data_IF_318451785500
#
_entry.id   IF_318451785500
#
_cell.length_a   1.000
_cell.length_b   1.000
_cell.length_c   1.000
_cell.angle_alpha   90.00
_cell.angle_beta   90.00
_cell.angle_gamma   90.00
#
_symmetry.space_group_name_H-M   'P 1'
#
loop_
_entity.id
_entity.type
_entity.pdbx_description
1 polymer ?
#
# COMPACT_ATOMS: atom_id res chain seq x y z
N UNK A 1 16.49 -3.61 40.64
CA UNK A 1 16.76 -3.77 39.63
C UNK A 1 15.86 -2.64 39.02
N UNK A 2 17.07 -1.69 38.44
CA UNK A 2 16.91 -0.53 37.67
C UNK A 2 18.02 -0.25 36.80
N UNK A 3 17.20 -1.42 35.68
CA UNK A 3 18.07 -1.22 33.89
C UNK A 3 17.33 -0.25 33.14
N UNK A 4 17.29 1.14 33.69
CA UNK A 4 17.14 2.45 32.46
C UNK A 4 18.43 2.54 31.75
N UNK A 5 18.76 2.26 30.70
CA UNK A 5 19.35 1.90 29.74
C UNK A 5 19.34 3.52 29.10
N UNK A 6 20.08 4.55 29.87
CA UNK A 6 20.26 6.02 29.85
C UNK A 6 20.90 5.77 27.87
N UNK A 7 19.70 5.76 27.38
CA UNK A 7 20.89 6.45 25.70
C UNK A 7 21.03 7.63 25.46
N UNK A 8 22.05 7.99 25.37
CA UNK A 8 22.74 9.73 24.91
C UNK A 8 23.16 9.14 23.35
N UNK A 9 22.00 9.50 22.93
CA UNK A 9 22.24 9.52 21.39
C UNK A 9 23.06 11.01 21.08
N UNK A 10 23.93 10.87 20.72
CA UNK A 10 25.13 11.69 19.66
C UNK A 10 24.36 12.21 18.53
N UNK A 11 22.97 12.20 18.16
CA UNK A 11 22.57 12.17 17.02
C UNK A 11 21.30 11.91 17.51
N UNK A 12 20.10 12.96 17.64
CA UNK A 12 18.45 12.50 17.74
C UNK A 12 17.91 12.01 16.16
N UNK A 13 18.93 11.32 15.25
CA UNK A 13 18.41 10.45 14.14
C UNK A 13 17.82 9.59 14.26
N UNK A 14 16.80 9.10 14.22
CA UNK A 14 15.91 7.86 14.13
C UNK A 14 14.27 8.10 14.14
N UNK A 15 13.92 8.80 15.67
CA UNK A 15 12.07 8.56 14.99
C UNK A 15 11.39 9.88 14.27
N UNK A 16 12.66 11.19 14.47
CA UNK A 16 11.71 12.38 13.90
C UNK A 16 11.46 12.22 12.37
N UNK A 17 11.91 11.39 11.59
CA UNK A 17 11.89 11.25 10.18
C UNK A 17 10.27 10.74 10.08
N UNK A 18 9.91 9.70 10.98
CA UNK A 18 8.51 9.88 11.15
C UNK A 18 7.33 9.82 11.85
N UNK A 19 7.96 11.47 12.52
CA UNK A 19 6.95 11.87 13.01
C UNK A 19 6.35 13.33 12.05
N UNK A 20 4.91 12.98 12.67
CA UNK A 20 3.78 13.62 11.54
C UNK A 20 3.41 15.26 11.90
N UNK A 21 3.45 16.36 11.14
CA UNK A 21 3.11 17.65 10.90
C UNK A 21 2.56 17.75 12.51
N UNK A 22 1.42 17.08 12.61
CA UNK A 22 0.78 17.84 14.02
C UNK A 22 1.42 17.07 15.38
N UNK A 23 1.84 15.98 15.47
CA UNK A 23 2.87 15.51 16.33
C UNK A 23 4.23 16.77 16.87
N UNK A 24 4.49 17.74 15.62
CA UNK A 24 5.52 18.58 15.99
C UNK A 24 4.89 19.82 16.81
N UNK A 25 3.48 20.23 16.79
CA UNK A 25 2.83 21.09 17.40
C UNK A 25 1.92 20.76 18.07
N UNK A 26 2.14 19.44 18.55
CA UNK A 26 1.53 19.12 20.15
C UNK A 26 1.16 20.04 21.36
N UNK A 27 1.77 21.05 21.10
CA UNK A 27 1.35 22.31 21.62
C UNK A 27 0.24 23.16 21.38
N UNK A 28 -0.42 22.62 20.04
CA UNK A 28 -1.53 23.92 19.75
C UNK A 28 -2.58 22.98 19.97
N UNK A 29 -4.11 24.29 20.51
CA UNK A 29 -4.90 23.67 20.81
C UNK A 29 -6.06 23.85 19.30
N UNK A 30 -6.72 22.58 19.05
CA UNK A 30 -7.46 22.75 18.24
C UNK A 30 -8.60 23.92 18.28
N UNK A 31 -9.39 24.64 16.92
CA UNK A 31 -10.05 25.47 17.00
C UNK A 31 -10.95 25.74 18.38
N UNK A 32 -11.48 24.51 18.79
CA UNK A 32 -12.01 24.00 20.33
C UNK A 32 -11.66 24.55 21.26
N UNK A 33 -10.13 24.73 21.27
CA UNK A 33 -9.66 24.45 22.84
C UNK A 33 -9.16 22.93 23.25
N UNK A 34 -9.13 22.16 22.32
CA UNK A 34 -8.46 20.90 22.77
C UNK A 34 -7.00 20.67 22.41
N UNK A 35 -6.44 20.27 23.09
CA UNK A 35 -4.47 19.96 22.96
C UNK A 35 -4.85 19.06 21.76
N UNK A 36 -4.54 18.94 20.45
CA UNK A 36 -3.78 18.29 19.65
C UNK A 36 -3.08 16.87 19.92
N UNK A 37 -4.12 15.51 20.46
CA UNK A 37 -2.87 14.30 20.51
C UNK A 37 -2.59 13.74 19.70
N UNK A 38 -1.63 13.16 19.11
CA UNK A 38 -0.86 12.36 18.41
C UNK A 38 -1.98 10.72 19.06
N UNK A 39 -2.58 10.66 17.78
CA UNK A 39 -3.51 9.46 17.55
C UNK A 39 -3.04 8.90 16.10
N UNK A 40 -4.28 8.01 15.64
CA UNK A 40 -4.32 7.06 14.70
C UNK A 40 -4.13 7.41 13.45
N UNK A 41 -4.52 8.97 13.32
CA UNK A 41 -3.61 9.70 11.95
C UNK A 41 -2.18 9.98 11.82
N UNK A 42 -1.80 9.94 12.80
CA UNK A 42 -0.20 10.20 13.22
C UNK A 42 0.17 8.65 12.41
N UNK A 43 -0.26 7.58 13.01
CA UNK A 43 0.13 6.74 12.86
C UNK A 43 0.57 5.80 11.09
N UNK A 44 -0.44 6.78 10.57
CA UNK A 44 -0.95 6.56 9.26
C UNK A 44 0.02 7.29 8.75
N UNK A 45 0.64 8.07 8.92
CA UNK A 45 1.73 9.10 8.40
C UNK A 45 3.17 8.53 8.71
N UNK A 46 3.54 7.94 10.16
CA UNK A 46 4.28 7.24 10.02
C UNK A 46 4.46 6.08 8.91
N UNK A 47 3.51 5.46 8.74
CA UNK A 47 3.01 4.13 8.03
C UNK A 47 3.32 5.06 6.43
N UNK A 48 2.96 6.05 5.71
CA UNK A 48 3.88 6.35 4.58
C UNK A 48 5.00 6.89 4.69
N UNK A 49 5.46 7.66 5.78
CA UNK A 49 7.00 7.48 5.93
C UNK A 49 8.02 5.59 5.62
N UNK A 50 7.31 5.33 6.40
CA UNK A 50 7.79 3.25 6.24
C UNK A 50 7.85 2.87 4.76
N UNK A 51 6.41 3.30 3.72
CA UNK A 51 6.53 3.10 2.55
C UNK A 51 7.32 3.58 1.45
N UNK A 52 7.56 5.01 1.88
CA UNK A 52 8.42 5.88 1.07
C UNK A 52 9.51 5.48 0.87
N UNK A 53 10.11 5.11 2.20
CA UNK A 53 11.46 4.34 2.64
C UNK A 53 11.69 3.07 2.22
N UNK A 54 11.10 2.33 2.40
CA UNK A 54 10.70 1.10 1.44
C UNK A 54 10.54 1.00 -0.12
N UNK A 55 10.66 2.09 -0.89
CA UNK A 55 10.46 2.01 -2.15
C UNK A 55 11.88 3.23 -2.90
N UNK A 56 12.06 4.04 -1.71
CA UNK A 56 13.31 5.14 -2.48
C UNK A 56 14.05 4.84 -1.11
N UNK A 57 14.44 4.10 -0.91
CA UNK A 57 15.54 4.01 -0.10
C UNK A 57 15.96 4.59 1.25
N UNK A 58 15.28 6.30 1.06
CA UNK A 58 15.36 6.93 2.34
C UNK A 58 13.68 7.71 2.20
N UNK A 59 13.40 8.22 3.96
CA UNK A 59 12.44 9.14 4.30
C UNK A 59 12.24 10.34 3.52
N UNK A 60 10.82 10.68 3.50
CA UNK A 60 11.04 11.71 2.70
C UNK A 60 10.96 13.39 3.29
N UNK A 61 12.19 13.15 4.01
CA UNK A 61 12.85 14.53 4.54
C UNK A 61 13.75 14.13 4.78
N UNK A 62 14.31 13.42 4.76
CA UNK A 62 15.40 12.56 4.73
C UNK A 62 17.04 13.57 4.44
N UNK A 63 16.56 14.78 3.54
CA UNK A 63 17.38 16.01 3.02
C UNK A 63 17.19 17.11 4.01
N UNK A 64 16.77 17.02 4.77
CA UNK A 64 17.20 17.44 5.79
C UNK A 64 17.58 17.26 7.38
N UNK A 65 18.92 17.72 7.54
CA UNK A 65 19.92 16.95 8.68
C UNK A 65 18.80 17.22 9.95
N UNK A 66 18.85 18.70 10.06
CA UNK A 66 18.70 19.57 11.37
C UNK A 66 17.19 18.95 11.77
N UNK A 67 17.23 18.93 13.13
CA UNK A 67 15.58 19.33 13.67
C UNK A 67 14.76 20.33 13.35
N UNK A 68 15.56 21.46 13.29
CA UNK A 68 14.76 22.74 13.00
C UNK A 68 14.41 22.79 11.78
N UNK A 69 15.36 22.29 10.47
CA UNK A 69 14.57 21.78 9.28
C UNK A 69 13.73 21.13 8.54
N UNK A 70 13.37 19.76 9.75
CA UNK A 70 12.16 19.14 9.38
C UNK A 70 11.18 19.81 10.04
N UNK A 71 10.86 20.37 11.43
CA UNK A 71 10.22 20.72 11.17
C UNK A 71 9.51 21.53 10.48
N UNK A 72 10.69 22.79 10.42
CA UNK A 72 9.96 24.11 9.44
C UNK A 72 9.18 23.48 8.04
N UNK A 73 9.80 22.14 7.46
CA UNK A 73 9.41 21.74 5.96
C UNK A 73 8.35 20.66 6.22
N UNK A 74 8.18 20.23 7.44
CA UNK A 74 7.27 19.46 7.72
C UNK A 74 5.49 19.75 7.88
N UNK A 75 5.86 21.12 9.28
CA UNK A 75 4.87 21.83 9.28
C UNK A 75 4.57 22.84 8.54
N UNK A 76 4.81 22.74 6.74
CA UNK A 76 4.35 23.76 6.25
C UNK A 76 3.68 23.30 5.11
N UNK A 77 2.36 23.58 5.29
CA UNK A 77 1.25 23.34 4.17
C UNK A 77 1.80 23.27 2.75
N UNK A 78 2.22 24.35 2.40
CA UNK A 78 2.87 24.38 1.46
C UNK A 78 4.22 23.56 0.15
N UNK A 79 4.33 22.81 1.45
CA UNK A 79 5.99 21.83 0.95
C UNK A 79 5.16 20.47 0.56
N UNK A 80 5.52 20.65 -0.73
CA UNK A 80 5.16 19.24 -1.36
C UNK A 80 6.38 18.06 -1.24
N UNK A 81 6.15 16.84 -0.80
CA UNK A 81 6.76 15.45 -1.05
C UNK A 81 7.29 15.57 -2.49
N UNK A 82 8.08 15.22 -2.63
CA UNK A 82 8.79 14.81 -3.63
C UNK A 82 8.42 13.35 -4.41
N UNK A 83 8.35 13.06 -5.50
CA UNK A 83 8.00 11.65 -5.17
C UNK A 83 8.76 11.38 -6.79
N UNK A 84 9.47 10.16 -6.90
CA UNK A 84 10.35 9.66 -7.98
C UNK A 84 9.25 8.80 -8.70
N UNK A 85 9.52 8.68 -9.68
CA UNK A 85 8.36 7.72 -10.61
C UNK A 85 8.88 6.32 -9.84
N UNK A 86 7.31 5.87 -10.08
CA UNK A 86 7.49 4.32 -9.91
C UNK A 86 6.43 3.45 -10.57
N UNK A 87 6.63 2.02 -11.15
CA UNK A 87 6.09 1.79 -11.86
C UNK A 87 4.93 0.73 -11.31
N UNK A 88 4.51 1.54 -10.59
CA UNK A 88 2.91 0.70 -9.57
C UNK A 88 2.04 1.90 -9.15
N UNK A 89 1.80 2.79 -10.10
CA UNK A 89 1.00 4.37 -9.27
C UNK A 89 0.02 3.94 -8.54
N UNK A 90 -0.41 2.96 -8.06
CA UNK A 90 -1.28 2.43 -6.96
C UNK A 90 -0.46 2.67 -5.70
N UNK A 91 0.93 1.86 -5.71
CA UNK A 91 1.85 2.42 -4.73
C UNK A 91 2.34 3.65 -4.55
N UNK A 92 2.02 4.61 -5.52
CA UNK A 92 2.63 6.02 -5.60
C UNK A 92 0.91 6.71 -4.46
N UNK A 93 -0.01 6.28 -4.86
CA UNK A 93 -1.15 6.95 -4.65
C UNK A 93 -1.62 6.43 -2.92
N UNK A 94 -1.35 5.42 -2.46
CA UNK A 94 -1.73 4.75 -1.23
C UNK A 94 -0.95 5.57 -0.82
N UNK A 95 0.50 5.41 -1.43
CA UNK A 95 1.34 6.33 -0.40
C UNK A 95 1.20 8.25 -0.15
N UNK A 96 0.77 8.70 -1.19
CA UNK A 96 0.33 10.15 -0.95
C UNK A 96 -0.61 10.04 -0.25
N UNK A 97 -2.04 9.03 -0.39
CA UNK A 97 -3.05 9.15 1.00
C UNK A 97 -2.50 8.68 2.63
N UNK A 98 -1.32 8.72 2.46
CA UNK A 98 -0.81 8.39 3.96
C UNK A 98 -0.07 9.13 4.27
N UNK A 99 0.52 9.86 3.51
CA UNK A 99 1.13 11.24 3.34
C UNK A 99 0.72 12.48 3.60
N UNK A 100 -0.77 12.35 3.33
CA UNK A 100 -1.58 13.72 3.20
C UNK A 100 -0.92 14.77 4.47
N UNK A 101 -1.06 16.30 4.44
CA UNK A 101 -0.37 16.83 5.51
C UNK A 101 -1.30 17.05 6.64
N UNK A 102 -2.90 17.51 6.29
CA UNK A 102 -4.05 17.64 6.51
C UNK A 102 -4.35 16.18 7.13
N UNK A 103 -4.14 16.27 8.47
CA UNK A 103 -5.20 15.30 9.43
C UNK A 103 -6.55 14.74 8.49
N UNK A 104 -7.10 15.50 8.29
CA UNK A 104 -8.63 15.15 8.09
C UNK A 104 -8.78 14.89 6.51
N UNK A 105 -7.49 14.89 5.60
CA UNK A 105 -7.30 14.38 4.12
C UNK A 105 -6.66 12.94 4.06
N UNK A 106 -6.16 13.08 5.22
CA UNK A 106 -5.68 11.38 5.58
C UNK A 106 -6.20 10.36 6.12
N UNK A 107 -6.15 9.64 5.02
CA UNK A 107 -7.10 7.97 5.31
C UNK A 107 -6.90 7.40 5.90
N UNK A 108 -8.28 6.97 6.47
CA UNK A 108 -8.09 6.06 7.49
C UNK A 108 -7.78 4.49 7.09
N UNK A 109 -7.15 3.31 8.70
CA UNK A 109 -7.12 2.04 7.98
C UNK A 109 -7.89 1.45 7.42
N UNK A 110 -9.11 1.61 7.60
CA UNK A 110 -10.23 0.78 6.56
C UNK A 110 -10.17 1.71 5.35
N UNK A 111 -10.26 2.86 4.52
CA UNK A 111 -10.07 3.06 3.51
C UNK A 111 -8.78 2.75 2.79
N UNK A 112 -7.80 2.86 3.97
CA UNK A 112 -6.49 1.91 3.02
C UNK A 112 -6.14 0.41 2.98
N UNK A 113 -7.56 -0.35 3.71
CA UNK A 113 -7.42 -1.88 2.88
C UNK A 113 -8.09 -1.68 1.95
N UNK A 114 -8.85 -0.86 1.49
CA UNK A 114 -9.90 -0.98 0.29
C UNK A 114 -9.18 -0.16 -0.94
N UNK A 115 -8.01 0.03 -0.80
CA UNK A 115 -7.18 0.55 -1.58
C UNK A 115 -6.67 -0.19 -2.97
N UNK A 116 -6.69 -0.59 -4.33
CA UNK A 116 -6.28 -1.26 -5.16
C UNK A 116 -4.67 -1.50 -5.02
N UNK A 117 -3.51 -1.00 -4.43
CA UNK A 117 -2.82 -1.26 -3.90
C UNK A 117 -2.69 -2.66 -3.27
N UNK A 118 -3.45 -3.04 -1.92
CA UNK A 118 -4.15 -3.98 -1.31
C UNK A 118 -4.99 -4.81 -1.98
N UNK A 119 -6.21 -4.41 -2.45
CA UNK A 119 -6.98 -5.47 -2.80
C UNK A 119 -6.90 -4.84 -4.70
N UNK A 120 -5.88 -5.51 -5.18
CA UNK A 120 -5.84 -5.12 -6.69
C UNK A 120 -7.40 -6.21 -7.16
N UNK A 121 -7.81 -5.28 -8.35
CA UNK A 121 -9.05 -5.66 -8.88
C UNK A 121 -9.05 -7.19 -9.80
N UNK A 122 -9.41 -8.00 -9.40
CA UNK A 122 -9.26 -9.44 -9.89
C UNK A 122 -9.79 -8.45 -11.50
N UNK A 123 -8.57 -9.33 -12.45
CA UNK A 123 -8.86 -8.72 -13.62
C UNK A 123 -10.02 -10.32 -14.38
N UNK A 124 -11.14 -8.88 -14.90
CA UNK A 124 -12.00 -9.98 -15.42
C UNK A 124 -11.60 -10.42 -16.47
N UNK A 125 -10.66 -11.43 -16.76
CA UNK A 125 -10.20 -12.07 -18.04
C UNK A 125 -9.99 -13.48 -17.71
N UNK A 126 -11.36 -14.06 -17.70
CA UNK A 126 -11.93 -14.78 -18.94
C UNK A 126 -12.87 -14.50 -19.51
N UNK A 127 -12.65 -13.69 -20.48
CA UNK A 127 -13.63 -13.26 -21.76
C UNK A 127 -13.28 -14.76 -22.38
N UNK A 128 -14.64 -15.01 -22.78
CA UNK A 128 -14.40 -16.30 -23.77
C UNK A 128 -13.37 -15.75 -25.09
N UNK A 129 -12.40 -16.72 -25.48
CA UNK A 129 -11.12 -16.76 -26.23
C UNK A 129 -11.87 -16.27 -27.70
N UNK A 130 -13.25 -15.64 -28.14
CA UNK A 130 -13.66 -15.28 -28.97
C UNK A 130 -13.01 -15.10 -30.42
N UNK A 131 -11.72 -16.34 -31.01
CA UNK A 131 -11.74 -16.19 -32.69
C UNK A 131 -10.24 -16.69 -32.76
N UNK A 132 -8.92 -16.59 -31.75
CA UNK A 132 -7.60 -17.04 -32.14
C UNK A 132 -7.52 -18.88 -31.49
N UNK A 133 -7.85 -18.16 -30.30
CA UNK A 133 -7.28 -19.64 -29.36
C UNK A 133 -8.64 -20.80 -29.41
N UNK A 134 -9.44 -20.11 -30.30
CA UNK A 134 -10.86 -21.50 -30.14
C UNK A 134 -10.31 -22.65 -31.45
N UNK A 135 -9.58 -21.85 -32.32
CA UNK A 135 -8.92 -22.76 -33.31
C UNK A 135 -7.97 -23.96 -33.58
N UNK A 136 -6.95 -23.24 -31.96
CA UNK A 136 -6.11 -24.67 -32.05
C UNK A 136 -6.97 -25.10 -31.19
N UNK A 137 -7.48 -25.11 -29.95
CA UNK A 137 -8.60 -25.96 -29.35
C UNK A 137 -9.51 -26.42 -29.95
N UNK A 138 -10.16 -26.14 -31.01
CA UNK A 138 -10.75 -26.94 -32.13
C UNK A 138 -10.32 -27.66 -32.51
N UNK A 139 -8.86 -27.66 -33.45
CA UNK A 139 -8.22 -28.72 -33.65
C UNK A 139 -7.85 -29.87 -32.61
N UNK A 140 -7.66 -29.40 -31.62
CA UNK A 140 -7.02 -30.21 -30.68
C UNK A 140 -8.05 -31.17 -30.25
N UNK A 141 -9.72 -30.90 -30.41
CA UNK A 141 -10.91 -31.61 -29.83
C UNK A 141 -10.83 -32.70 -31.27
N UNK A 142 -10.56 -32.01 -32.48
CA UNK A 142 -10.64 -32.89 -33.73
C UNK A 142 -10.02 -33.65 -33.96
N UNK A 143 -8.24 -33.41 -33.82
CA UNK A 143 -7.52 -34.79 -33.22
C UNK A 143 -7.81 -35.66 -32.52
N UNK A 144 -8.46 -35.06 -31.35
CA UNK A 144 -8.89 -36.24 -30.48
C UNK A 144 -10.15 -36.52 -30.38
N UNK A 145 -11.09 -36.09 -31.23
CA UNK A 145 -12.20 -36.78 -31.61
C UNK A 145 -11.93 -38.58 -31.97
N UNK A 146 -11.17 -38.65 -32.70
CA UNK A 146 -10.78 -39.98 -32.99
C UNK A 146 -9.77 -40.72 -32.03
N UNK A 147 -9.70 -39.77 -31.07
CA UNK A 147 -8.98 -40.72 -30.18
C UNK A 147 -9.81 -41.79 -28.62
N UNK A 148 -9.71 -42.90 -28.88
CA UNK A 148 -10.83 -43.82 -27.65
C UNK A 148 -9.96 -43.29 -26.79
N UNK A 149 -8.70 -42.95 -26.50
CA UNK A 149 -8.34 -42.46 -25.15
C UNK A 149 -8.48 -41.69 -24.33
N UNK A 150 -9.10 -40.51 -25.12
CA UNK A 150 -9.62 -39.09 -24.82
C UNK A 150 -11.22 -39.31 -24.36
N UNK A 151 -12.09 -39.89 -25.25
CA UNK A 151 -13.25 -40.24 -25.29
C UNK A 151 -13.55 -41.00 -23.47
N UNK A 152 -13.00 -42.02 -23.44
CA UNK A 152 -12.84 -42.86 -22.06
C UNK A 152 -12.69 -41.96 -21.17
N UNK A 153 -11.34 -41.17 -20.89
CA UNK A 153 -11.11 -39.84 -19.86
C UNK A 153 -11.97 -39.00 -19.65
N UNK A 154 -12.68 -38.44 -20.89
CA UNK A 154 -13.67 -37.49 -20.65
C UNK A 154 -14.78 -38.04 -20.08
N UNK A 155 -15.12 -39.03 -20.17
CA UNK A 155 -16.36 -40.03 -19.80
C UNK A 155 -15.81 -40.13 -17.86
N UNK A 156 -14.72 -40.71 -17.80
CA UNK A 156 -14.68 -40.61 -16.31
C UNK A 156 -14.38 -39.59 -15.38
N UNK A 157 -13.90 -38.39 -16.10
CA UNK A 157 -14.02 -37.02 -15.75
C UNK A 157 -15.55 -36.31 -14.95
N UNK A 158 -16.49 -36.79 -16.10
CA UNK A 158 -17.64 -36.19 -16.10
C UNK A 158 -18.60 -37.63 -15.07
N UNK A 159 -17.56 -38.41 -14.97
CA UNK A 159 -18.71 -39.45 -13.90
C UNK A 159 -17.97 -38.74 -12.51
N UNK A 160 -17.18 -38.23 -12.11
CA UNK A 160 -16.61 -37.22 -11.16
C UNK A 160 -16.80 -36.44 -11.10
N UNK A 161 -17.28 -35.27 -11.65
CA UNK A 161 -18.05 -34.58 -11.13
C UNK A 161 -19.65 -34.48 -11.49
N UNK A 162 -20.13 -35.70 -11.42
CA UNK A 162 -21.57 -35.69 -11.55
C UNK A 162 -22.24 -36.16 -10.13
N UNK A 163 -21.35 -36.34 -9.43
CA UNK A 163 -21.53 -36.96 -7.63
C UNK A 163 -21.76 -35.46 -6.88
N UNK A 164 -22.86 -35.04 -6.90
CA UNK A 164 -23.20 -34.29 -5.41
C UNK A 164 -23.70 -35.05 -4.31
N UNK A 165 -22.76 -35.73 -3.42
CA UNK A 165 -22.84 -35.57 -1.75
C UNK A 165 -23.23 -34.84 -1.10
#
# INVERSE_FOLDING_TARGET
MSDTTNIQRDAQVGTLSYMSPEAFMCNESDANGNVIKCGRPSDIWSLGCILYQMVYGRTPFSEYKTFWAKFKVITNPNHEIKYAPVSNPWLLDIMKKCLAWDRNQRWRIPQLLEHPFLVPPIPHQISPLEGQNCKAIQLIVESCGNNQKASTLCSELQQLLGDPT
#
